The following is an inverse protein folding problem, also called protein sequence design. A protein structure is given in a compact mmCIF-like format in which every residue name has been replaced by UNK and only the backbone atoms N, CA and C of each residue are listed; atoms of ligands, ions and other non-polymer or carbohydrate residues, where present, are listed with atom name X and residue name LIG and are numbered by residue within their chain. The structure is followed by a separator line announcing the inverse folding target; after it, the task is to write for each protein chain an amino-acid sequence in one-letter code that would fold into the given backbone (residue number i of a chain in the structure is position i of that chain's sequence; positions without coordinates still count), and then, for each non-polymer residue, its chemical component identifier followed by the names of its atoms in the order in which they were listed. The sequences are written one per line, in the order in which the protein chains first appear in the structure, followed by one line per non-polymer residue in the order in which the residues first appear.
data_IF_851647561709
#
_entry.id   IF_851647561709
#
_cell.length_a   1.000
_cell.length_b   1.000
_cell.length_c   1.000
_cell.angle_alpha   90.00
_cell.angle_beta   90.00
_cell.angle_gamma   90.00
#
_symmetry.space_group_name_H-M   'P 1'
#
loop_
_entity.id
_entity.type
_entity.pdbx_description
1 polymer ?
#
# COMPACT_ATOMS: atom_id res chain seq x y z
N UNK A 1 23.80 -5.45 -0.86
CA UNK A 1 25.32 -6.74 -1.65
C UNK A 1 25.37 -7.63 -0.80
N UNK A 2 25.42 -8.63 -0.59
CA UNK A 2 25.22 -10.29 0.03
C UNK A 2 26.07 -10.64 -0.26
N UNK A 3 26.81 -11.27 0.56
CA UNK A 3 27.61 -12.90 -0.38
C UNK A 3 26.97 -14.13 0.49
N UNK A 4 26.35 -14.36 -0.54
CA UNK A 4 25.14 -16.09 -0.52
C UNK A 4 26.12 -16.70 1.15
N UNK A 5 25.26 -17.40 1.18
CA UNK A 5 25.45 -18.61 2.10
C UNK A 5 24.44 -19.68 1.94
N UNK A 6 24.30 -20.78 2.81
CA UNK A 6 23.21 -21.77 2.98
C UNK A 6 21.64 -21.50 3.19
N UNK A 7 21.63 -20.58 3.66
CA UNK A 7 20.35 -20.10 4.14
C UNK A 7 19.28 -18.96 3.01
N UNK A 8 18.36 -18.44 3.73
CA UNK A 8 17.52 -17.68 2.27
C UNK A 8 18.04 -16.45 3.62
N UNK A 9 18.66 -15.65 2.18
CA UNK A 9 18.94 -14.07 2.80
C UNK A 9 19.95 -14.14 3.69
N UNK A 10 21.11 -15.42 4.70
CA UNK A 10 21.09 -14.77 5.60
C UNK A 10 22.62 -14.22 5.90
N UNK A 11 23.12 -14.56 4.35
CA UNK A 11 24.60 -13.84 4.01
C UNK A 11 25.08 -12.83 5.00
N UNK A 12 26.69 -12.80 4.87
CA UNK A 12 26.97 -11.19 5.19
C UNK A 12 27.08 -10.42 4.22
N UNK A 13 26.51 -9.37 4.91
CA UNK A 13 26.21 -8.30 4.17
C UNK A 13 28.11 -7.65 3.34
N UNK A 14 27.93 -7.21 2.54
CA UNK A 14 29.32 -6.75 1.67
C UNK A 14 29.10 -5.08 1.67
N UNK A 15 28.14 -4.52 1.07
CA UNK A 15 27.56 -3.19 0.83
C UNK A 15 26.43 -2.64 0.77
N UNK A 16 26.13 -1.98 1.17
CA UNK A 16 24.77 -1.58 1.54
C UNK A 16 24.50 0.28 0.98
N UNK A 17 23.07 0.54 0.51
CA UNK A 17 22.80 1.72 0.04
C UNK A 17 21.31 1.75 0.23
N UNK A 18 21.02 3.26 0.67
CA UNK A 18 19.18 3.73 1.30
C UNK A 18 18.95 4.49 0.74
N UNK A 19 17.52 4.65 0.37
CA UNK A 19 16.58 5.65 0.00
C UNK A 19 15.13 5.53 1.04
N UNK A 20 15.20 6.84 1.50
CA UNK A 20 13.93 7.49 2.15
C UNK A 20 12.51 6.33 1.30
N UNK A 21 12.09 5.51 2.01
CA UNK A 21 10.93 5.36 1.50
C UNK A 21 9.28 6.58 1.21
N UNK A 22 9.47 7.74 1.88
CA UNK A 22 8.33 8.23 1.70
C UNK A 22 7.08 8.54 1.23
N UNK A 23 6.46 8.97 -0.05
CA UNK A 23 5.37 8.74 -0.15
C UNK A 23 5.17 7.28 -1.21
N UNK A 24 6.39 7.13 -1.56
CA UNK A 24 6.45 5.99 -2.62
C UNK A 24 5.21 4.76 -2.51
N UNK A 25 5.08 4.59 -3.66
CA UNK A 25 4.00 2.97 -4.09
C UNK A 25 5.22 2.02 -4.09
N UNK A 26 4.98 0.73 -4.38
CA UNK A 26 6.19 -0.56 -4.26
C UNK A 26 6.66 -0.36 -5.65
N UNK A 27 5.92 0.26 -6.49
CA UNK A 27 5.90 0.62 -8.61
C UNK A 27 7.14 1.39 -8.31
N UNK A 28 7.06 2.95 -7.89
CA UNK A 28 8.09 4.02 -7.40
C UNK A 28 8.99 3.24 -6.77
N UNK A 29 9.30 2.90 -5.74
CA UNK A 29 10.09 2.40 -4.63
C UNK A 29 10.86 1.45 -5.69
N UNK A 30 10.42 0.57 -5.86
CA UNK A 30 11.02 -0.36 -7.11
C UNK A 30 12.28 0.38 -8.25
N UNK A 31 11.45 1.37 -8.62
CA UNK A 31 12.40 2.04 -9.78
C UNK A 31 13.15 2.48 -9.33
N UNK A 32 13.32 3.66 -7.60
CA UNK A 32 14.17 4.01 -6.94
C UNK A 32 15.46 2.49 -6.56
N UNK A 33 15.32 1.64 -6.03
CA UNK A 33 15.81 0.69 -5.37
C UNK A 33 16.74 0.31 -7.56
N UNK A 34 16.23 0.07 -8.12
CA UNK A 34 16.57 -0.46 -9.28
C UNK A 34 17.35 0.52 -9.82
N UNK A 35 17.55 2.02 -9.83
CA UNK A 35 18.98 2.89 -9.88
C UNK A 35 19.58 2.56 -8.95
N UNK A 36 19.83 2.79 -7.68
CA UNK A 36 20.87 2.35 -7.00
C UNK A 36 21.33 0.60 -7.18
N UNK A 37 21.13 -0.29 -7.56
CA UNK A 37 21.52 -1.28 -7.11
C UNK A 37 22.95 -1.69 -7.85
N UNK A 38 22.38 -1.42 -9.37
CA UNK A 38 23.41 -1.39 -10.57
C UNK A 38 24.86 -1.09 -10.09
N UNK A 39 24.57 0.62 -9.96
CA UNK A 39 26.10 0.91 -9.38
C UNK A 39 27.13 0.37 -8.37
N UNK A 40 25.93 0.22 -7.41
CA UNK A 40 26.62 -0.36 -5.57
C UNK A 40 26.97 -1.93 -6.07
N UNK A 41 26.49 -3.21 -7.00
CA UNK A 41 27.24 -4.14 -7.48
C UNK A 41 28.25 -3.78 -8.20
N UNK A 42 28.11 -2.92 -8.91
CA UNK A 42 29.35 -2.34 -10.31
C UNK A 42 30.77 -2.61 -9.10
N UNK A 43 30.58 -1.45 -8.39
CA UNK A 43 31.76 -1.14 -7.29
C UNK A 43 31.98 -2.07 -6.63
N UNK A 44 31.07 -2.70 -5.96
CA UNK A 44 31.58 -3.86 -4.98
C UNK A 44 32.34 -5.15 -5.85
N UNK A 45 32.19 -5.16 -7.02
CA UNK A 45 32.75 -6.09 -7.63
C UNK A 45 34.16 -6.00 -8.12
N UNK A 46 33.96 -4.99 -8.39
CA UNK A 46 35.82 -4.00 -9.06
C UNK A 46 36.29 -4.05 -7.98
N UNK A 47 35.89 -3.68 -6.43
CA UNK A 47 36.44 -3.78 -5.44
C UNK A 47 36.49 -5.35 -4.49
N UNK A 48 36.28 -6.58 -4.87
CA UNK A 48 35.39 -7.52 -3.93
C UNK A 48 36.23 -7.97 -3.01
N UNK A 49 37.84 -8.34 -2.81
CA UNK A 49 38.35 -8.40 -1.68
C UNK A 49 38.28 -7.62 -0.50
N UNK A 50 38.17 -6.26 -0.52
CA UNK A 50 37.96 -5.30 0.01
C UNK A 50 36.91 -5.24 0.35
N UNK A 51 35.40 -5.28 0.27
CA UNK A 51 34.54 -5.22 0.84
C UNK A 51 34.22 -6.69 1.31
N UNK A 52 34.88 -8.25 1.12
CA UNK A 52 34.46 -9.45 1.61
C UNK A 52 35.65 -9.17 2.80
N UNK A 53 37.14 -8.60 2.83
CA UNK A 53 37.22 -8.21 4.41
C UNK A 53 36.84 -7.51 5.35
N UNK A 54 35.88 -7.28 5.00
CA UNK A 54 34.55 -5.79 5.99
C UNK A 54 33.35 -6.07 5.83
N UNK A 55 33.37 -7.32 5.11
CA UNK A 55 31.88 -8.35 5.44
C UNK A 55 31.63 -7.78 6.52
N UNK A 56 29.93 -8.02 7.28
CA UNK A 56 29.26 -7.88 8.38
C UNK A 56 28.23 -8.90 8.75
N UNK A 57 28.18 -9.83 9.34
CA UNK A 57 27.51 -11.06 9.51
C UNK A 57 25.84 -9.97 10.40
N UNK A 58 25.31 -11.07 9.75
CA UNK A 58 23.66 -10.03 10.09
C UNK A 58 23.31 -10.44 11.64
N UNK A 59 22.62 -9.49 12.49
CA UNK A 59 22.08 -9.39 13.68
C UNK A 59 20.55 -10.77 13.60
N UNK A 60 20.94 -11.68 13.69
CA UNK A 60 19.32 -12.59 13.60
C UNK A 60 18.47 -12.57 14.30
N UNK A 61 18.57 -11.27 15.67
CA UNK A 61 17.80 -10.65 16.38
C UNK A 61 16.93 -9.77 15.69
N UNK A 62 17.30 -8.95 14.63
CA UNK A 62 16.98 -7.81 14.01
C UNK A 62 16.22 -8.63 13.00
N UNK A 63 16.17 -9.39 12.37
CA UNK A 63 15.53 -10.22 11.16
C UNK A 63 14.10 -10.26 11.17
N UNK A 64 13.68 -10.00 10.30
CA UNK A 64 12.27 -9.79 9.81
C UNK A 64 12.25 -10.30 7.63
N UNK A 65 11.12 -11.38 8.51
CA UNK A 65 10.96 -12.11 7.10
C UNK A 65 9.57 -11.22 6.37
N UNK A 66 9.84 -10.52 5.07
CA UNK A 66 8.99 -10.33 4.17
C UNK A 66 7.88 -11.20 3.69
N UNK A 67 6.88 -11.54 4.07
CA UNK A 67 5.78 -12.83 3.53
C UNK A 67 5.70 -12.02 1.93
N UNK A 68 5.13 -13.04 1.33
CA UNK A 68 4.93 -12.86 -0.25
C UNK A 68 3.06 -12.63 -0.13
N UNK A 69 3.15 -11.27 -0.95
CA UNK A 69 1.98 -10.73 -0.96
C UNK A 69 0.44 -11.37 -1.29
N UNK A 70 -0.56 -12.20 -1.28
CA UNK A 70 -2.08 -12.37 -1.40
C UNK A 70 -2.82 -11.70 -1.84
N UNK A 71 -3.50 -11.89 -3.23
CA UNK A 71 -5.00 -11.36 -3.62
C UNK A 71 -5.85 -10.92 -2.44
N UNK A 72 -5.64 -11.62 -1.53
CA UNK A 72 -7.22 -11.31 -0.09
C UNK A 72 -6.57 -10.54 0.42
N UNK A 73 -5.14 -10.09 0.98
CA UNK A 73 -4.99 -9.71 1.53
C UNK A 73 -5.18 -7.69 1.06
N UNK A 74 -5.39 -7.84 -0.49
CA UNK A 74 -6.10 -6.41 -0.79
C UNK A 74 -7.25 -6.40 -0.34
N UNK A 75 -7.68 -6.81 0.11
CA UNK A 75 -9.17 -6.56 0.85
C UNK A 75 -8.75 -5.46 2.13
N UNK A 76 -9.61 -4.11 1.87
CA UNK A 76 -9.28 -3.40 2.76
C UNK A 76 -10.40 -3.58 4.72
N UNK A 77 -9.57 -3.70 5.42
CA UNK A 77 -10.76 -3.75 6.84
C UNK A 77 -10.02 -2.46 7.17
N UNK A 78 -11.46 -1.96 7.26
CA UNK A 78 -11.83 -0.45 7.69
C UNK A 78 -12.15 -0.16 9.40
N UNK A 79 -11.46 -1.29 10.17
CA UNK A 79 -11.28 -1.48 11.63
C UNK A 79 -9.72 -1.05 12.11
N UNK A 80 -8.70 -1.29 10.98
CA UNK A 80 -7.33 -0.14 10.94
C UNK A 80 -7.96 1.11 10.69
N UNK A 81 -6.64 1.46 11.86
CA UNK A 81 -5.96 3.15 11.51
C UNK A 81 -6.09 3.35 9.73
N UNK A 82 -6.94 4.61 9.65
CA UNK A 82 -6.67 5.26 7.96
C UNK A 82 -4.92 5.10 7.60
N UNK A 83 -4.49 5.51 8.66
CA UNK A 83 -2.93 5.19 8.14
C UNK A 83 -2.25 3.79 7.45
N UNK A 84 -2.70 2.76 7.88
CA UNK A 84 -2.22 1.75 7.58
C UNK A 84 -2.79 1.26 6.72
N UNK A 85 -3.92 1.69 6.51
CA UNK A 85 -4.81 1.23 5.36
C UNK A 85 -4.29 2.38 4.10
N UNK A 86 -4.10 3.30 4.29
CA UNK A 86 -2.94 4.38 3.57
C UNK A 86 -1.22 3.87 2.92
N UNK A 87 -1.03 3.08 4.12
CA UNK A 87 0.40 2.19 3.77
C UNK A 87 0.32 1.17 2.92
N UNK A 88 -1.28 0.27 2.89
CA UNK A 88 -1.34 -0.79 2.14
C UNK A 88 -1.39 -0.05 1.03
N UNK A 89 -2.43 0.75 0.51
CA UNK A 89 -2.93 1.50 -0.72
C UNK A 89 -1.11 1.33 -1.09
N UNK A 90 -0.14 2.08 -0.74
CA UNK A 90 0.87 2.28 -1.65
C UNK A 90 1.71 1.11 -1.94
N UNK A 91 1.88 0.15 -0.85
CA UNK A 91 2.57 -1.15 -0.86
C UNK A 91 1.91 -1.92 -1.98
N UNK A 92 0.26 -1.72 -1.98
CA UNK A 92 -0.47 -2.83 -3.23
C UNK A 92 -0.48 -2.62 -4.09
N UNK A 93 0.20 -1.48 -4.39
CA UNK A 93 0.06 -0.41 -6.14
C UNK A 93 1.45 -0.88 -6.60
N UNK A 94 1.43 -1.84 -7.80
CA UNK A 94 0.36 -2.17 -8.44
C UNK A 94 -0.72 -3.43 -8.19
N UNK A 95 0.33 -4.56 -7.46
CA UNK A 95 -0.03 -5.53 -7.29
C UNK A 95 -0.27 -5.98 -5.65
N UNK A 96 -1.26 -6.37 -5.34
CA UNK A 96 -2.54 -6.97 -5.65
C UNK A 96 -3.79 -5.75 -5.99
N UNK A 97 -3.21 -4.61 -5.53
CA UNK A 97 -4.43 -3.26 -5.43
C UNK A 97 -5.07 -3.69 -4.49
N UNK A 98 -5.62 -2.45 -3.44
CA UNK A 98 -6.36 -2.78 -2.93
C UNK A 98 -8.12 -2.41 -3.02
N UNK A 99 -8.73 -3.40 -2.36
CA UNK A 99 -10.29 -3.19 -2.58
C UNK A 99 -11.55 -3.39 -1.06
N UNK A 100 -12.19 -2.70 -1.64
CA UNK A 100 -13.71 -3.10 -0.87
C UNK A 100 -15.03 -3.04 -1.44
N UNK A 101 -16.30 -3.03 -0.85
CA UNK A 101 -17.39 -3.69 -1.47
C UNK A 101 -17.95 -2.41 -1.20
N UNK A 102 -18.84 -1.72 -2.14
CA UNK A 102 -20.31 -0.92 -2.04
C UNK A 102 -21.06 -1.19 -2.68
N UNK A 103 -21.81 -1.91 -1.30
CA UNK A 103 -23.12 -3.09 -1.99
C UNK A 103 -22.79 -4.22 -2.31
N UNK A 104 -23.33 -4.42 -3.88
CA UNK A 104 -22.38 -5.65 -4.40
C UNK A 104 -21.55 -5.03 -5.25
N UNK A 105 -21.09 -3.93 -5.45
CA UNK A 105 -20.17 -3.47 -6.30
C UNK A 105 -18.30 -3.44 -5.61
N UNK A 106 -17.67 -3.92 -5.72
CA UNK A 106 -15.92 -4.06 -5.79
C UNK A 106 -15.77 -2.59 -6.19
N UNK A 107 -15.25 -2.40 -5.25
CA UNK A 107 -14.43 -1.18 -5.70
C UNK A 107 -12.89 -1.19 -5.47
N UNK A 108 -11.88 -1.15 -6.57
CA UNK A 108 -10.68 -0.73 -6.04
C UNK A 108 -9.77 0.68 -5.78
N UNK A 109 -9.17 0.95 -4.64
CA UNK A 109 -8.78 2.00 -4.37
C UNK A 109 -7.74 1.75 -4.50
N UNK A 110 -6.80 3.44 -5.07
CA UNK A 110 -5.71 3.44 -5.59
C UNK A 110 -4.97 4.06 -4.94
N UNK A 111 -5.62 5.35 -4.58
CA UNK A 111 -4.75 6.85 -3.87
C UNK A 111 -5.80 7.18 -2.75
N UNK A 112 -5.01 7.75 -1.62
CA UNK A 112 -5.97 8.33 -0.70
C UNK A 112 -4.76 8.82 0.62
N UNK A 113 -5.41 10.09 1.19
CA UNK A 113 -4.94 11.12 2.08
C UNK A 113 -5.39 10.45 3.65
N UNK A 114 -4.88 10.53 4.64
CA UNK A 114 -5.39 10.17 5.83
C UNK A 114 -6.08 11.74 6.07
N UNK A 115 -7.28 12.11 6.66
CA UNK A 115 -7.49 12.77 7.27
C UNK A 115 -7.90 12.80 9.12
N UNK A 116 -6.79 13.66 9.98
CA UNK A 116 -7.09 13.32 11.14
C UNK A 116 -8.38 14.37 11.66
N UNK A 117 -9.03 13.71 11.97
CA UNK A 117 -10.76 14.36 12.49
C UNK A 117 -11.00 13.20 13.10
N UNK A 118 -11.57 13.19 14.52
CA UNK A 118 -12.41 12.13 14.90
C UNK A 118 -13.43 11.63 14.11
N UNK A 119 -13.55 10.04 14.65
CA UNK A 119 -14.64 9.50 13.61
C UNK A 119 -16.11 9.53 14.68
N UNK A 120 -16.51 9.61 15.33
CA UNK A 120 -17.44 10.39 15.81
C UNK A 120 -18.61 9.36 15.63
N UNK A 121 -18.49 8.26 16.53
CA UNK A 121 -19.88 7.45 16.19
C UNK A 121 -19.99 6.80 15.35
N UNK A 122 -19.18 7.13 13.69
CA UNK A 122 -19.47 6.53 13.02
C UNK A 122 -18.56 4.96 12.58
N UNK A 123 -19.88 3.96 11.99
CA UNK A 123 -19.21 2.65 12.00
C UNK A 123 -18.00 2.71 10.68
N UNK A 124 -16.64 1.74 11.04
CA UNK A 124 -15.63 1.89 10.01
C UNK A 124 -16.39 0.84 8.51
N UNK A 125 -15.92 1.77 7.82
CA UNK A 125 -16.23 1.79 6.41
C UNK A 125 -17.52 2.69 6.03
N UNK A 126 -18.26 3.59 7.17
CA UNK A 126 -19.29 4.54 6.21
C UNK A 126 -18.63 6.00 5.64
N UNK A 127 -19.27 5.87 4.67
CA UNK A 127 -19.14 7.43 4.29
C UNK A 127 -19.40 8.60 4.57
N UNK A 128 -18.43 9.40 5.37
CA UNK A 128 -19.14 10.60 5.91
C UNK A 128 -19.11 11.82 5.15
N UNK A 129 -18.32 11.90 3.90
CA UNK A 129 -18.39 12.88 2.66
C UNK A 129 -18.44 12.67 1.39
N UNK A 130 -18.84 12.84 0.46
CA UNK A 130 -18.62 12.62 -0.92
C UNK A 130 -18.32 14.20 -1.62
N UNK A 131 -17.14 14.25 -2.34
CA UNK A 131 -17.06 15.88 -2.91
C UNK A 131 -15.78 15.47 -3.95
N UNK A 132 -15.79 16.95 -5.22
CA UNK A 132 -14.63 16.71 -5.99
C UNK A 132 -13.30 16.51 -4.95
N UNK A 133 -12.83 16.78 -3.96
CA UNK A 133 -11.85 16.79 -2.92
C UNK A 133 -11.91 14.93 -2.60
N UNK A 134 -12.96 14.25 -3.18
CA UNK A 134 -12.40 12.54 -2.36
C UNK A 134 -13.75 12.15 -1.83
N UNK A 135 -13.82 10.88 -1.42
CA UNK A 135 -14.52 10.30 -0.59
C UNK A 135 -14.04 10.11 1.10
N UNK A 136 -14.49 10.82 1.91
CA UNK A 136 -14.26 10.51 2.74
C UNK A 136 -14.85 9.01 3.33
N UNK A 137 -14.33 8.26 4.27
CA UNK A 137 -14.59 6.90 5.16
C UNK A 137 -14.16 6.61 5.94
N UNK A 138 -14.91 6.59 7.28
CA UNK A 138 -14.48 6.48 8.65
C UNK A 138 -13.56 5.19 8.58
N UNK A 139 -12.58 5.19 9.67
CA UNK A 139 -11.66 3.59 9.95
C UNK A 139 -11.72 3.67 11.38
N UNK A 140 -10.61 2.74 11.56
CA UNK A 140 -10.88 2.67 13.23
C UNK A 140 -9.88 3.41 13.90
N UNK A 141 -9.94 4.43 13.97
CA UNK A 141 -9.50 5.80 14.54
C UNK A 141 -9.83 7.02 13.63
N UNK A 142 -8.43 7.77 12.51
CA UNK A 142 -8.55 8.53 12.00
C UNK A 142 -10.24 7.86 10.76
N UNK A 143 -10.02 9.61 9.63
CA UNK A 143 -11.00 8.97 8.58
C UNK A 143 -9.85 8.50 7.23
N UNK A 144 -10.05 8.36 6.58
CA UNK A 144 -9.66 8.12 4.76
C UNK A 144 -10.22 8.66 3.74
N UNK A 145 -9.88 9.56 3.11
CA UNK A 145 -9.87 10.15 2.11
C UNK A 145 -9.56 9.58 0.92
N UNK A 146 -10.41 8.67 0.20
CA UNK A 146 -9.99 8.20 -1.36
C UNK A 146 -10.29 9.15 -2.15
N UNK A 147 -8.89 9.34 -3.30
CA UNK A 147 -8.93 9.89 -4.30
C UNK A 147 -8.34 9.96 -5.46
N UNK A 148 -8.33 8.47 -5.32
CA UNK A 148 -8.57 7.67 -6.76
C UNK A 148 -8.67 6.29 -6.56
N UNK A 149 -10.03 6.10 -7.36
CA UNK A 149 -10.46 4.11 -7.31
C UNK A 149 -10.57 3.54 -8.69
N UNK A 150 -11.22 2.77 -8.75
CA UNK A 150 -11.62 1.85 -10.06
C UNK A 150 -12.37 1.23 -10.04
N UNK A 151 -13.82 1.40 -10.70
CA UNK A 151 -14.91 0.10 -10.57
C UNK A 151 -15.17 -0.44 -11.42
N UNK A 152 -15.45 -1.69 -11.14
CA UNK A 152 -15.30 -3.14 -12.09
C UNK A 152 -15.14 -2.82 -13.67
N UNK A 153 -14.04 -3.38 -14.82
CA UNK A 153 -14.42 -3.15 -15.59
C UNK A 153 -14.13 -1.59 -16.17
N UNK A 154 -13.45 -0.71 -15.36
CA UNK A 154 -12.95 0.71 -15.50
C UNK A 154 -11.86 0.75 -15.40
N UNK A 155 -11.32 2.07 -15.94
CA UNK A 155 -10.04 2.79 -15.43
C UNK A 155 -9.71 3.31 -14.47
N UNK A 156 -8.60 3.30 -13.91
CA UNK A 156 -8.10 3.98 -12.59
C UNK A 156 -8.95 5.40 -12.86
N UNK A 157 -9.94 6.31 -12.01
CA UNK A 157 -10.71 7.64 -11.82
C UNK A 157 -10.29 8.60 -10.66
N UNK A 158 -10.18 9.51 -10.97
CA UNK A 158 -10.52 10.58 -9.74
C UNK A 158 -11.47 10.61 -8.65
N UNK A 159 -11.71 10.86 -7.96
CA UNK A 159 -12.91 10.80 -7.14
C UNK A 159 -13.84 11.29 -8.17
N UNK A 160 -13.20 12.66 -8.13
CA UNK A 160 -14.44 13.70 -8.39
C UNK A 160 -14.73 13.39 -10.30
N UNK A 161 -14.10 12.31 -10.77
CA UNK A 161 -14.55 12.11 -12.19
C UNK A 161 -15.79 11.00 -12.07
N UNK A 162 -15.46 10.19 -10.93
CA UNK A 162 -16.78 9.08 -10.70
C UNK A 162 -17.61 9.53 -9.85
N UNK A 163 -17.36 10.51 -9.17
CA UNK A 163 -18.94 10.89 -8.50
C UNK A 163 -19.89 11.52 -9.35
N UNK A 164 -19.37 12.36 -10.49
CA UNK A 164 -19.77 12.86 -11.66
C UNK A 164 -20.31 11.85 -12.58
N UNK A 165 -20.04 10.77 -12.64
CA UNK A 165 -20.46 9.83 -13.33
C UNK A 165 -21.53 8.77 -12.89
N UNK A 166 -21.31 8.42 -11.22
CA UNK A 166 -21.81 7.57 -10.47
C UNK A 166 -22.24 8.38 -9.12
N UNK A 167 -23.64 9.76 -9.52
CA UNK A 167 -23.55 10.66 -8.56
C UNK A 167 -24.93 9.61 -7.65
N UNK A 168 -25.01 8.68 -7.48
CA UNK A 168 -26.52 8.04 -6.73
C UNK A 168 -25.19 6.55 -5.56
N UNK A 169 -24.03 6.55 -6.03
CA UNK A 169 -23.47 5.39 -5.60
C UNK A 169 -22.73 5.89 -4.32
N UNK A 170 -22.05 6.68 -4.24
CA UNK A 170 -21.32 7.13 -3.41
C UNK A 170 -21.85 8.36 -1.86
N UNK A 171 -22.76 7.97 -1.25
CA UNK A 171 -23.57 8.87 -0.93
C UNK A 171 -22.83 8.36 1.01
N UNK A 172 -23.85 9.71 1.96
CA UNK A 172 -23.53 8.86 3.41
C UNK A 172 -24.12 8.37 3.70
N UNK A 173 -24.95 7.30 3.51
CA UNK A 173 -25.27 6.07 3.72
C UNK A 173 -24.50 5.37 2.74
N UNK A 174 -23.79 5.31 1.92
CA UNK A 174 -22.94 4.12 1.79
C UNK A 174 -22.12 3.53 2.98
N UNK A 175 -22.14 2.12 2.69
CA UNK A 175 -20.79 1.95 3.68
C UNK A 175 -20.10 0.88 3.03
N UNK A 176 -18.96 0.89 2.68
CA UNK A 176 -17.91 0.03 2.40
C UNK A 176 -17.38 -1.04 3.39
N UNK A 177 -17.67 -2.34 3.00
CA UNK A 177 -17.33 -3.26 3.62
C UNK A 177 -16.61 -4.51 3.28
N UNK A 178 -16.06 -5.50 3.86
CA UNK A 178 -15.31 -6.75 3.54
C UNK A 178 -15.97 -7.48 2.59
N UNK A 179 -17.64 -7.67 2.78
CA UNK A 179 -18.02 -8.75 1.57
C UNK A 179 -19.46 -7.69 0.92
N UNK A 180 -19.30 -8.39 -0.17
CA UNK A 180 -20.84 -7.71 -0.75
C UNK A 180 -21.81 -7.72 0.37
N UNK A 181 -22.86 -7.14 -0.20
CA UNK A 181 -24.20 -7.41 0.24
C UNK A 181 -24.96 -8.73 -0.13
N UNK A 182 -25.67 -9.28 0.72
CA UNK A 182 -26.02 -10.72 0.20
C UNK A 182 -26.73 -9.46 -1.20
N UNK A 183 -27.29 -10.10 -1.91
CA UNK A 183 -28.53 -9.72 -2.95
C UNK A 183 -29.57 -10.24 -2.71
N UNK A 184 -30.13 -9.18 -1.86
CA UNK A 184 -31.88 -9.86 -1.79
C UNK A 184 -33.07 -9.91 -2.89
#
# INVERSE_FOLDING_TARGET
IMQMDAGLDTGAMLATASCPVGRHTSATLHAELAALGPPLLLETLDHLEAYRSRAQSQDDSAATYAHKIDKREGLVDWHCPAREIERRLRAFDPFPGCYSFLGATRVKIWQASVVHAPTDMAVPGSIVRASDAGIVVACGGDLLCITQLQLPGGKRLEAREVLHGHTTQFTTAGVFRSSPDAAG
#
